data_IF_849631260092
#
_entry.id   IF_849631260092
#
_cell.length_a   1.000
_cell.length_b   1.000
_cell.length_c   1.000
_cell.angle_alpha   90.00
_cell.angle_beta   90.00
_cell.angle_gamma   90.00
#
_symmetry.space_group_name_H-M   'P 1'
#
loop_
_entity.id
_entity.type
_entity.pdbx_description
1 polymer ?
#
# COMPACT_ATOMS: atom_id res chain seq x y z
N UNK A 1 -56.40 2.41 -47.24
CA UNK A 1 -57.65 1.71 -46.72
C UNK A 1 -57.48 1.54 -45.75
N UNK A 2 -58.23 2.50 -44.19
CA UNK A 2 -59.62 2.43 -44.33
C UNK A 2 -60.09 1.28 -43.84
N UNK A 3 -60.10 1.15 -42.11
CA UNK A 3 -61.77 0.69 -41.45
C UNK A 3 -61.96 -0.26 -41.98
N UNK A 4 -62.71 -1.03 -40.43
CA UNK A 4 -63.34 -1.03 -39.85
C UNK A 4 -64.10 -1.93 -38.58
N UNK A 5 -64.50 -0.82 -37.60
CA UNK A 5 -65.15 -1.25 -36.36
C UNK A 5 -66.50 -1.89 -36.90
N UNK A 6 -66.60 -2.96 -35.59
CA UNK A 6 -67.55 -3.83 -35.63
C UNK A 6 -68.02 -4.38 -34.11
N UNK A 7 -68.01 -3.42 -32.93
CA UNK A 7 -69.09 -4.41 -32.02
C UNK A 7 -70.45 -4.97 -32.01
N UNK A 8 -70.19 -6.07 -31.34
CA UNK A 8 -71.43 -5.86 -30.37
C UNK A 8 -71.43 -6.31 -28.95
N UNK A 9 -71.16 -6.44 -28.08
CA UNK A 9 -72.11 -6.38 -26.71
C UNK A 9 -72.82 -7.64 -26.57
N UNK A 10 -73.10 -8.80 -25.47
CA UNK A 10 -73.07 -8.51 -24.07
C UNK A 10 -72.29 -9.71 -23.32
N UNK A 11 -72.51 -9.89 -22.25
CA UNK A 11 -73.18 -10.28 -21.32
C UNK A 11 -72.16 -10.57 -19.69
N UNK A 12 -72.65 -9.82 -19.03
CA UNK A 12 -72.32 -9.74 -17.21
C UNK A 12 -72.56 -11.43 -17.16
N UNK A 13 -71.08 -11.87 -16.36
CA UNK A 13 -71.58 -12.40 -14.96
C UNK A 13 -70.47 -11.87 -13.96
N UNK A 14 -71.15 -11.57 -13.03
CA UNK A 14 -70.24 -11.35 -11.76
C UNK A 14 -69.86 -12.54 -11.11
N UNK A 15 -68.62 -12.85 -10.65
CA UNK A 15 -67.88 -13.44 -10.33
C UNK A 15 -66.77 -12.77 -9.33
N UNK A 16 -67.07 -12.71 -8.12
CA UNK A 16 -66.65 -12.80 -6.93
C UNK A 16 -64.90 -13.44 -6.93
N UNK A 17 -64.13 -13.11 -6.65
CA UNK A 17 -62.99 -13.33 -6.86
C UNK A 17 -62.47 -12.78 -6.03
N UNK A 18 -62.15 -13.10 -4.45
CA UNK A 18 -61.18 -12.86 -3.56
C UNK A 18 -60.02 -12.09 -4.07
N UNK A 19 -59.63 -10.35 -3.17
CA UNK A 19 -57.59 -10.53 -3.73
C UNK A 19 -57.35 -10.52 -2.70
N UNK A 20 -56.27 -11.70 -3.07
CA UNK A 20 -55.42 -12.15 -2.31
C UNK A 20 -54.32 -10.73 -2.04
N UNK A 21 -54.15 -10.49 -1.46
CA UNK A 21 -53.45 -9.25 -0.92
C UNK A 21 -51.68 -9.94 -0.62
N UNK A 22 -51.25 -9.91 -2.02
CA UNK A 22 -49.66 -10.18 -2.26
C UNK A 22 -48.59 -9.33 -0.89
N UNK A 23 -48.91 -9.12 0.57
CA UNK A 23 -47.44 -8.68 1.04
C UNK A 23 -46.77 -8.97 0.29
N UNK A 24 -46.35 -7.66 0.32
CA UNK A 24 -44.84 -7.22 -0.70
C UNK A 24 -43.86 -7.14 0.61
N UNK A 25 -43.45 -8.33 0.65
CA UNK A 25 -42.07 -8.64 1.07
C UNK A 25 -40.83 -7.27 1.15
N UNK A 26 -40.85 -6.79 2.36
CA UNK A 26 -40.44 -5.80 2.32
C UNK A 26 -38.68 -5.65 1.66
N UNK A 27 -38.47 -5.24 0.87
CA UNK A 27 -37.17 -4.77 0.21
C UNK A 27 -36.58 -4.08 1.71
N UNK A 28 -35.85 -4.86 2.64
CA UNK A 28 -34.91 -4.35 3.77
C UNK A 28 -33.85 -3.42 3.23
N UNK A 29 -33.31 -2.24 3.54
CA UNK A 29 -32.89 -0.82 3.21
C UNK A 29 -31.42 -2.43 2.13
N UNK A 30 -31.08 -1.78 1.04
CA UNK A 30 -30.17 -2.20 0.61
C UNK A 30 -28.61 -2.63 1.75
N UNK A 31 -28.41 -3.25 1.92
CA UNK A 31 -27.14 -3.86 2.32
C UNK A 31 -26.08 -2.68 2.35
N UNK A 32 -25.58 -1.78 3.00
CA UNK A 32 -24.59 -1.14 3.03
C UNK A 32 -23.58 -1.09 2.85
N UNK A 33 -22.92 -1.77 1.29
CA UNK A 33 -21.34 -2.46 1.16
C UNK A 33 -20.24 -1.54 2.07
N UNK A 34 -20.97 -1.66 3.30
CA UNK A 34 -19.42 -1.15 4.00
C UNK A 34 -18.41 -1.86 4.16
N UNK A 35 -17.60 -0.74 3.70
CA UNK A 35 -16.12 -0.81 3.47
C UNK A 35 -15.21 -1.46 4.50
N UNK A 36 -15.42 -2.40 4.25
CA UNK A 36 -14.06 -3.74 4.66
C UNK A 36 -13.28 -2.36 5.63
N UNK A 37 -12.79 -2.67 7.16
CA UNK A 37 -11.93 -1.95 7.90
C UNK A 37 -10.53 -2.28 7.03
N UNK A 38 -10.15 -3.21 6.79
CA UNK A 38 -8.95 -3.87 6.89
C UNK A 38 -8.45 -3.20 5.30
N UNK A 39 -9.62 -2.94 4.49
CA UNK A 39 -8.66 -2.21 3.56
C UNK A 39 -9.01 -0.68 3.52
N UNK A 40 -9.68 -0.21 4.10
CA UNK A 40 -9.34 1.36 4.50
C UNK A 40 -8.20 1.49 5.67
N UNK A 41 -7.41 0.34 6.23
CA UNK A 41 -5.95 0.40 6.97
C UNK A 41 -5.23 0.37 5.74
N UNK A 42 -5.43 -0.12 4.94
CA UNK A 42 -4.63 -0.75 3.45
C UNK A 42 -4.29 0.99 2.76
N UNK A 43 -5.24 1.38 2.83
CA UNK A 43 -5.94 2.99 2.09
C UNK A 43 -4.78 3.72 2.50
N UNK A 44 -4.82 3.96 3.53
CA UNK A 44 -4.18 4.72 5.03
C UNK A 44 -3.27 4.94 4.63
N UNK A 45 -2.24 3.47 4.65
CA UNK A 45 -0.67 3.06 4.21
C UNK A 45 -0.59 3.46 2.63
N UNK A 46 -0.95 3.47 1.86
CA UNK A 46 -1.22 3.88 0.54
C UNK A 46 -1.13 5.26 0.54
N UNK A 47 -1.83 6.34 0.89
CA UNK A 47 -1.95 7.22 0.79
C UNK A 47 -1.05 8.15 1.47
N UNK A 48 -0.41 8.11 2.90
CA UNK A 48 0.91 8.07 3.37
C UNK A 48 2.16 8.18 2.58
N UNK A 49 2.60 6.50 1.95
CA UNK A 49 3.62 6.41 1.12
C UNK A 49 3.35 7.69 -0.59
N UNK A 50 2.15 7.75 -0.79
CA UNK A 50 1.79 8.42 -1.62
C UNK A 50 2.23 9.39 -1.27
N UNK A 51 1.69 10.54 -0.06
CA UNK A 51 2.08 11.86 0.08
C UNK A 51 3.81 11.62 0.31
N UNK A 52 4.31 11.02 0.94
CA UNK A 52 5.74 11.15 0.95
C UNK A 52 6.55 10.84 -0.13
N UNK A 53 6.07 10.19 -1.55
CA UNK A 53 6.56 10.48 -3.00
C UNK A 53 6.10 11.62 -3.65
N UNK A 54 5.21 11.81 -3.18
CA UNK A 54 4.81 13.71 -3.72
C UNK A 54 5.62 14.45 -3.26
N UNK A 55 6.41 14.30 -1.92
CA UNK A 55 7.19 15.44 -1.32
C UNK A 55 8.28 15.10 -1.53
N UNK A 56 8.85 13.79 -2.23
CA UNK A 56 10.44 13.46 -3.00
C UNK A 56 10.59 14.29 -4.37
N UNK A 57 9.49 14.10 -5.21
CA UNK A 57 9.34 14.51 -6.33
C UNK A 57 9.24 16.43 -6.57
N UNK A 58 8.29 16.54 -5.42
CA UNK A 58 8.75 18.25 -5.43
C UNK A 58 9.96 18.57 -5.09
N UNK A 59 10.66 18.23 -4.36
CA UNK A 59 12.30 18.19 -4.25
C UNK A 59 12.95 18.08 -5.32
N UNK A 60 12.89 17.01 -5.66
CA UNK A 60 13.92 16.42 -6.53
C UNK A 60 13.89 17.65 -8.23
N UNK A 61 12.48 17.96 -8.64
CA UNK A 61 12.10 19.01 -9.68
C UNK A 61 12.47 20.14 -9.50
N UNK A 62 12.93 20.51 -8.14
CA UNK A 62 14.01 21.61 -7.53
C UNK A 62 15.44 21.82 -7.89
N UNK A 63 15.90 20.35 -8.28
CA UNK A 63 17.58 19.96 -8.90
C UNK A 63 17.55 20.41 -10.28
N UNK A 64 18.76 20.65 -10.59
CA UNK A 64 19.56 20.19 -11.39
C UNK A 64 19.15 18.75 -11.96
N UNK A 65 18.45 18.23 -13.42
CA UNK A 65 18.18 17.00 -13.95
C UNK A 65 19.33 16.37 -14.12
N UNK A 66 19.67 15.19 -13.26
CA UNK A 66 20.27 14.12 -13.64
C UNK A 66 20.25 13.60 -14.92
N UNK A 67 21.14 14.24 -16.05
CA UNK A 67 21.26 13.51 -17.28
C UNK A 67 21.96 11.60 -16.89
N UNK A 68 21.90 10.65 -17.92
CA UNK A 68 22.62 9.25 -17.30
C UNK A 68 23.67 9.58 -17.55
N UNK A 69 24.31 9.13 -16.31
CA UNK A 69 25.78 9.04 -15.98
C UNK A 69 26.49 7.92 -15.38
N UNK A 70 27.51 6.98 -16.06
CA UNK A 70 27.97 6.46 -15.23
C UNK A 70 29.12 6.30 -13.93
N UNK A 71 29.30 8.13 -13.62
CA UNK A 71 29.64 8.82 -13.14
C UNK A 71 28.95 8.67 -11.37
N UNK A 72 29.85 7.88 -10.33
CA UNK A 72 29.33 7.73 -9.28
C UNK A 72 29.46 9.02 -8.20
N UNK A 73 30.02 9.78 -8.15
CA UNK A 73 30.41 10.78 -8.28
C UNK A 73 29.41 11.67 -7.98
N UNK A 74 28.87 12.38 -9.35
CA UNK A 74 27.44 13.17 -9.77
C UNK A 74 26.32 12.50 -9.13
N UNK A 75 26.13 10.84 -9.27
CA UNK A 75 24.96 10.44 -8.30
C UNK A 75 24.77 10.31 -7.08
N UNK A 76 25.70 10.61 -6.65
CA UNK A 76 26.30 10.18 -5.15
C UNK A 76 25.58 12.10 -4.69
N UNK A 77 26.36 12.87 -5.14
CA UNK A 77 26.37 14.18 -5.47
C UNK A 77 24.66 14.81 -5.29
N UNK A 78 23.75 13.94 -6.23
CA UNK A 78 22.44 13.86 -6.52
C UNK A 78 21.70 13.37 -5.41
N UNK A 79 22.29 12.29 -4.89
CA UNK A 79 21.48 11.65 -3.83
C UNK A 79 21.92 12.36 -2.75
N UNK A 80 22.53 12.79 -2.64
CA UNK A 80 23.10 13.89 -1.09
C UNK A 80 22.24 15.03 -0.97
N UNK A 81 22.55 15.92 -1.84
CA UNK A 81 21.43 16.96 -2.06
C UNK A 81 19.71 16.86 -1.98
N UNK A 82 19.34 16.06 -2.94
CA UNK A 82 17.93 15.11 -2.45
C UNK A 82 17.67 14.76 -1.19
N UNK A 83 18.43 14.26 -0.16
CA UNK A 83 18.54 13.62 1.15
C UNK A 83 18.07 15.11 2.03
N UNK A 84 19.22 15.94 1.87
CA UNK A 84 19.26 17.43 2.50
C UNK A 84 18.26 18.33 2.43
N UNK A 85 17.37 17.91 1.13
CA UNK A 85 15.91 18.76 1.00
C UNK A 85 14.88 17.93 1.87
N UNK A 86 14.91 16.85 1.37
CA UNK A 86 14.26 15.74 2.34
C UNK A 86 14.16 15.93 3.86
N UNK A 87 15.13 15.92 4.51
CA UNK A 87 15.64 16.34 6.09
C UNK A 87 15.12 17.10 6.16
N UNK A 88 15.05 18.50 5.82
CA UNK A 88 14.25 19.73 5.67
C UNK A 88 13.25 19.79 5.57
N UNK A 89 12.17 19.15 4.55
CA UNK A 89 11.10 19.12 5.11
C UNK A 89 10.50 18.52 5.65
N UNK A 90 11.41 17.46 6.52
CA UNK A 90 10.44 15.91 7.28
C UNK A 90 11.53 16.76 8.63
N UNK A 91 11.84 17.42 9.10
CA UNK A 91 12.15 17.78 10.08
C UNK A 91 12.02 17.31 11.45
N UNK A 92 10.28 16.87 11.89
CA UNK A 92 9.56 16.69 12.44
C UNK A 92 8.77 15.42 12.14
N UNK A 93 9.85 14.41 11.16
CA UNK A 93 9.14 13.07 11.03
C UNK A 93 8.99 12.24 12.42
N UNK A 94 8.52 11.19 12.77
CA UNK A 94 9.01 10.40 13.56
C UNK A 94 8.81 9.10 13.12
N UNK A 95 8.56 7.99 14.45
CA UNK A 95 8.40 6.69 13.45
C UNK A 95 7.08 6.07 13.81
N UNK A 96 6.28 5.63 13.05
CA UNK A 96 5.24 5.25 13.61
C UNK A 96 4.35 5.97 12.08
N UNK A 97 4.97 7.52 11.91
CA UNK A 97 4.14 8.64 10.55
C UNK A 97 3.42 7.54 9.59
N UNK A 98 4.02 6.69 9.35
CA UNK A 98 3.79 5.52 8.56
C UNK A 98 3.15 4.54 8.43
N UNK A 99 4.26 3.71 9.64
CA UNK A 99 3.71 2.66 10.00
C UNK A 99 2.89 2.88 11.43
N UNK A 100 1.84 3.66 10.88
CA UNK A 100 0.77 3.94 12.49
C UNK A 100 0.43 2.10 13.12
N UNK A 101 0.43 2.23 14.37
CA UNK A 101 -0.02 1.17 15.35
C UNK A 101 -0.80 0.13 14.01
N UNK A 102 -1.98 0.74 13.80
CA UNK A 102 -3.15 -0.07 13.16
C UNK A 102 -2.77 -0.37 11.67
N UNK A 103 -1.69 0.05 10.88
CA UNK A 103 -0.96 -0.06 9.61
C UNK A 103 -0.46 -1.48 10.17
N UNK A 104 0.41 -1.30 11.62
CA UNK A 104 1.51 -2.53 11.61
C UNK A 104 0.42 -3.54 11.92
N UNK A 105 -0.21 -3.43 12.83
CA UNK A 105 -1.30 -4.84 12.88
C UNK A 105 -1.87 -5.79 11.88
N UNK A 106 -2.12 -4.80 10.70
CA UNK A 106 -2.43 -5.38 9.24
C UNK A 106 -1.11 -5.99 8.57
N UNK A 107 -0.35 -5.48 8.88
CA UNK A 107 0.74 -5.80 8.07
C UNK A 107 1.22 -7.17 8.88
N UNK A 108 1.27 -7.42 9.88
CA UNK A 108 1.81 -8.58 10.42
C UNK A 108 1.62 -9.85 9.60
N UNK A 109 -0.17 -10.01 9.97
CA UNK A 109 -0.96 -11.05 9.30
C UNK A 109 -0.17 -11.50 7.37
N UNK A 110 -0.24 -10.45 7.06
CA UNK A 110 1.20 -10.58 5.86
C UNK A 110 2.14 -10.88 5.61
N UNK A 111 2.58 -10.46 6.40
CA UNK A 111 4.47 -11.54 6.71
C UNK A 111 3.92 -12.25 7.22
N UNK A 112 3.46 -12.73 7.72
CA UNK A 112 2.86 -13.89 8.31
C UNK A 112 3.17 -15.11 7.63
N UNK A 113 1.75 -15.07 7.01
CA UNK A 113 1.56 -15.75 5.61
C UNK A 113 2.15 -15.73 4.69
N UNK A 114 3.56 -15.05 4.43
CA UNK A 114 4.19 -15.09 3.31
C UNK A 114 5.54 -15.84 4.04
N UNK A 115 5.79 -15.22 5.27
CA UNK A 115 6.87 -16.47 5.85
C UNK A 115 6.81 -17.78 6.31
N UNK A 116 5.05 -18.62 6.16
CA UNK A 116 4.31 -19.95 6.36
C UNK A 116 4.13 -20.20 5.06
N UNK A 117 4.08 -19.82 3.77
CA UNK A 117 3.65 -20.09 2.86
C UNK A 117 4.08 -20.85 1.94
N UNK A 118 3.98 -20.83 0.90
CA UNK A 118 4.53 -22.11 -0.08
C UNK A 118 6.19 -21.48 -0.24
N UNK A 119 6.71 -20.50 0.17
CA UNK A 119 8.15 -20.07 -0.67
C UNK A 119 8.77 -19.45 0.68
N UNK A 120 7.97 -19.72 1.85
CA UNK A 120 8.51 -19.90 3.21
C UNK A 120 9.98 -20.04 3.57
N UNK A 121 10.57 -21.46 2.74
CA UNK A 121 11.88 -21.82 2.77
C UNK A 121 13.05 -20.50 2.44
N UNK A 122 12.05 -20.67 0.83
CA UNK A 122 13.08 -19.95 0.08
C UNK A 122 13.25 -18.27 0.88
N UNK A 123 12.00 -18.55 1.16
CA UNK A 123 12.01 -16.44 2.05
C UNK A 123 13.23 -16.67 3.42
N UNK A 124 13.30 -17.77 4.28
CA UNK A 124 13.92 -17.99 5.15
C UNK A 124 15.27 -17.89 5.00
N UNK A 125 15.83 -18.89 3.83
CA UNK A 125 17.12 -18.96 3.13
C UNK A 125 17.66 -17.72 2.90
N UNK A 126 16.94 -17.07 2.04
CA UNK A 126 17.16 -15.34 1.22
C UNK A 126 17.71 -14.73 3.04
N UNK A 127 16.84 -14.59 3.98
CA UNK A 127 16.97 -13.92 5.01
C UNK A 127 18.03 -14.57 6.28
N UNK A 128 18.33 -15.86 6.12
CA UNK A 128 19.61 -16.14 7.00
C UNK A 128 20.91 -15.52 6.03
N UNK A 129 21.33 -15.27 4.74
CA UNK A 129 21.92 -15.21 3.80
C UNK A 129 22.57 -13.77 4.11
N UNK A 130 21.13 -13.08 4.62
CA UNK A 130 21.72 -11.81 4.93
C UNK A 130 22.84 -11.33 6.16
N UNK A 131 23.85 -10.88 5.89
CA UNK A 131 24.86 -10.78 6.71
C UNK A 131 24.05 -9.80 7.72
N UNK A 132 24.53 -10.48 9.68
CA UNK A 132 23.81 -9.87 10.51
C UNK A 132 24.07 -7.96 10.78
N UNK A 133 23.69 -7.45 10.28
CA UNK A 133 23.28 -6.00 10.08
C UNK A 133 22.56 -5.16 11.39
N UNK A 134 23.86 -4.85 12.39
CA UNK A 134 23.63 -4.52 13.40
C UNK A 134 23.43 -2.42 13.44
N UNK A 135 22.28 -2.54 12.49
CA UNK A 135 21.98 -0.99 12.42
C UNK A 135 21.13 -0.64 13.13
N UNK A 136 21.52 1.00 13.73
CA UNK A 136 20.70 1.54 14.08
C UNK A 136 19.73 2.28 13.75
N UNK A 137 18.69 1.67 13.12
CA UNK A 137 17.48 2.62 12.45
C UNK A 137 17.35 3.87 13.34
N UNK A 138 17.31 5.13 12.31
CA UNK A 138 17.08 6.57 12.16
C UNK A 138 16.08 7.08 11.39
N UNK A 139 14.79 7.84 11.70
CA UNK A 139 14.06 8.37 10.85
C UNK A 139 15.27 10.06 10.25
N UNK A 140 14.92 9.56 8.78
CA UNK A 140 15.51 10.58 8.18
C UNK A 140 17.29 10.22 8.38
N UNK A 141 17.78 9.11 8.46
CA UNK A 141 18.91 8.90 8.55
C UNK A 141 19.51 8.05 7.32
N UNK A 142 20.86 8.22 6.73
CA UNK A 142 21.34 7.62 5.64
C UNK A 142 21.19 5.80 6.14
N UNK A 143 20.83 4.88 5.00
CA UNK A 143 21.14 3.67 5.08
C UNK A 143 22.60 3.40 4.62
N UNK A 144 23.51 3.06 5.59
CA UNK A 144 25.36 3.07 5.98
C UNK A 144 25.61 1.93 4.27
N UNK A 145 26.89 3.12 3.39
CA UNK A 145 27.35 2.76 2.28
C UNK A 145 27.80 1.22 2.62
N UNK A 146 28.47 1.05 3.85
CA UNK A 146 29.49 0.18 4.04
C UNK A 146 28.45 -1.79 4.55
N UNK A 147 27.38 -0.97 4.35
CA UNK A 147 26.53 -2.39 4.54
C UNK A 147 26.14 -2.84 3.50
N UNK A 148 26.43 -4.32 2.36
CA UNK A 148 26.10 -4.53 1.55
C UNK A 148 24.45 -4.57 1.22
N UNK A 149 23.82 -3.81 0.36
CA UNK A 149 22.23 -3.84 0.02
C UNK A 149 21.72 -5.02 -0.43
N UNK A 150 21.38 -5.54 1.22
CA UNK A 150 20.24 -7.01 1.24
C UNK A 150 19.06 -6.72 -0.05
N UNK A 151 19.04 -7.96 -0.20
CA UNK A 151 17.54 -7.81 -1.42
C UNK A 151 16.85 -7.98 -0.22
N UNK A 152 15.42 -7.64 -0.38
CA UNK A 152 14.17 -8.02 0.51
C UNK A 152 13.66 -9.59 -0.94
N UNK A 153 13.51 -10.52 -0.10
CA UNK A 153 12.85 -11.54 -0.97
C UNK A 153 11.84 -11.39 -1.61
N UNK A 154 11.62 -11.32 -2.93
CA UNK A 154 10.86 -10.84 -3.97
C UNK A 154 9.05 -11.64 -3.55
N UNK A 155 9.45 -13.08 -3.06
CA UNK A 155 8.12 -13.99 -2.46
C UNK A 155 7.58 -13.23 -1.30
N UNK A 156 8.29 -12.51 -0.55
CA UNK A 156 8.16 -11.95 0.91
C UNK A 156 7.08 -10.57 0.26
N UNK A 157 7.91 -9.46 -0.58
CA UNK A 157 7.40 -8.45 -1.25
C UNK A 157 5.81 -8.77 -2.22
N UNK A 158 5.89 -9.71 -2.67
CA UNK A 158 4.12 -10.31 -3.03
C UNK A 158 2.93 -10.42 -2.32
N UNK A 159 3.37 -10.32 -0.66
CA UNK A 159 2.05 -10.08 -0.08
C UNK A 159 1.85 -8.93 0.80
N UNK A 160 3.15 -7.73 0.26
CA UNK A 160 3.22 -6.51 0.82
C UNK A 160 2.07 -5.55 -0.33
N UNK A 161 1.47 -4.33 0.20
CA UNK A 161 0.94 -3.40 -0.69
C UNK A 161 2.05 -2.70 -1.99
N UNK A 162 1.76 -2.61 -2.83
CA UNK A 162 2.61 -1.75 -3.97
C UNK A 162 3.32 -0.53 -2.87
N UNK A 163 4.31 -0.25 -3.23
CA UNK A 163 5.03 1.12 -3.37
C UNK A 163 5.14 2.42 -4.18
N UNK A 164 5.24 3.21 -4.75
CA UNK A 164 5.91 4.46 -5.19
C UNK A 164 7.23 4.02 -5.50
N UNK A 165 7.90 4.32 -6.90
CA UNK A 165 9.27 3.63 -7.74
C UNK A 165 10.22 4.36 -6.61
N UNK A 166 10.01 5.22 -6.13
CA UNK A 166 10.61 5.83 -5.05
C UNK A 166 11.33 5.43 -4.02
N UNK A 167 9.86 4.24 -3.21
CA UNK A 167 10.35 3.93 -2.22
C UNK A 167 10.14 2.20 -2.52
N UNK A 168 10.92 2.02 -1.13
CA UNK A 168 11.45 0.08 -1.36
C UNK A 168 10.91 -0.05 -0.05
N UNK A 169 10.61 -1.57 0.23
CA UNK A 169 10.88 -2.36 1.55
C UNK A 169 11.95 -2.49 1.63
N UNK A 170 12.52 -2.75 2.94
CA UNK A 170 13.87 -3.27 3.02
C UNK A 170 13.93 -4.65 4.65
N UNK A 171 14.40 -5.45 4.48
CA UNK A 171 14.40 -6.04 5.76
C UNK A 171 15.74 -5.79 6.85
N UNK A 172 15.76 -5.46 7.88
CA UNK A 172 17.22 -4.70 8.66
C UNK A 172 16.96 -5.68 10.22
N UNK A 173 17.29 -6.68 10.15
CA UNK A 173 17.47 -7.75 10.95
C UNK A 173 15.66 -8.47 11.15
N UNK A 174 14.80 -8.21 12.52
CA UNK A 174 13.53 -8.22 12.67
C UNK A 174 12.51 -7.35 12.00
N UNK A 175 13.12 -6.52 11.38
CA UNK A 175 12.40 -5.13 11.35
C UNK A 175 12.16 -4.78 10.20
N UNK A 176 11.03 -4.38 9.20
CA UNK A 176 10.57 -4.08 7.58
C UNK A 176 10.72 -1.94 8.16
N UNK A 177 11.63 -2.09 6.91
CA UNK A 177 11.85 -0.61 7.05
C UNK A 177 11.13 -0.19 5.27
N UNK A 178 10.69 1.19 5.44
CA UNK A 178 10.88 1.89 4.39
C UNK A 178 12.06 2.65 3.90
N UNK A 179 12.58 2.35 3.09
CA UNK A 179 13.56 3.32 2.40
C UNK A 179 13.13 3.85 0.99
N UNK A 180 14.04 5.44 0.78
CA UNK A 180 13.96 6.02 -0.40
C UNK A 180 14.94 5.87 -0.92
N UNK A 181 15.19 5.27 -2.43
CA UNK A 181 15.84 4.27 -3.13
C UNK A 181 16.65 5.79 -3.56
N UNK A 182 16.28 6.40 -4.14
CA UNK A 182 17.42 7.67 -4.35
C UNK A 182 17.89 8.72 -3.36
N UNK A 183 17.13 8.87 -2.57
CA UNK A 183 18.01 9.84 -1.35
C UNK A 183 18.94 9.05 -0.78
N UNK A 184 18.40 7.27 -0.90
CA UNK A 184 19.30 6.48 0.59
C UNK A 184 18.78 7.17 2.08
N UNK A 185 17.41 6.96 2.21
CA UNK A 185 17.11 7.90 3.66
C UNK A 185 15.99 6.80 3.65
N UNK A 186 15.84 6.85 5.17
CA UNK A 186 14.87 5.43 6.16
C UNK A 186 13.84 6.45 6.39
N UNK A 187 12.83 6.00 5.70
CA UNK A 187 11.38 6.77 5.91
C UNK A 187 10.59 6.86 6.89
N UNK A 188 10.69 5.10 7.73
CA UNK A 188 9.61 4.84 8.30
C UNK A 188 10.02 3.14 8.66
N UNK A 189 10.07 2.83 9.94
CA UNK A 189 10.58 0.95 10.28
C UNK A 189 9.31 0.54 11.30
N UNK A 190 8.88 -0.95 10.71
CA UNK A 190 8.00 -1.56 12.02
C UNK A 190 9.15 -2.32 12.58
N UNK A 191 9.37 -2.33 13.87
CA UNK A 191 9.99 -3.38 14.47
C UNK A 191 9.40 -4.64 14.88
N UNK A 192 10.21 -5.69 14.48
CA UNK A 192 9.20 -7.17 14.80
C UNK A 192 8.05 -7.70 14.18
N UNK A 193 8.53 -7.03 12.51
CA UNK A 193 7.57 -7.36 11.55
C UNK A 193 8.40 -8.82 11.18
N UNK A 194 9.51 -9.20 11.12
CA UNK A 194 9.89 -10.85 10.82
C UNK A 194 10.04 -11.38 11.60
N UNK A 195 9.24 -12.87 11.60
CA UNK A 195 9.12 -13.58 13.04
C UNK A 195 10.31 -14.44 12.72
#
# INVERSE_FOLDING_TARGET
>A
MESLRFFPVVTCILALALPASRALKGQGPPAQEGVNPDALIIQNFENRVSEYAKLHRAIDAKMPALKPTDSSGKITHHQQELAEGIRKARRGAKQGDIFTPQIHAEFHPLITIAMQGQDAARIHTSLRHAEPVRLRLRINAGYPASVPLQSTPPSLLLNLPKLPEEIEYRVVGNNLVLCDAHANLIIDFMPGAIP
#
